data_IF_546289137709
#
_entry.id   IF_546289137709
#
_cell.length_a   1.000
_cell.length_b   1.000
_cell.length_c   1.000
_cell.angle_alpha   90.00
_cell.angle_beta   90.00
_cell.angle_gamma   90.00
#
_symmetry.space_group_name_H-M   'P 1'
#
loop_
_entity.id
_entity.type
_entity.pdbx_description
1 polymer ?
#
# COMPACT_ATOMS: atom_id res chain seq x y z
N UNK A 1 -12.84 24.61 -12.75
CA UNK A 1 -13.41 23.13 -12.55
C UNK A 1 -12.43 21.57 -13.09
N UNK A 2 -11.49 21.44 -13.84
CA UNK A 2 -11.30 20.16 -13.93
C UNK A 2 -10.06 19.50 -13.12
N UNK A 3 -9.85 20.80 -11.95
CA UNK A 3 -8.96 20.18 -11.01
C UNK A 3 -9.85 19.09 -10.15
N UNK A 4 -11.08 20.02 -9.78
CA UNK A 4 -12.31 19.14 -9.20
C UNK A 4 -12.62 18.04 -9.23
N UNK A 5 -12.64 17.82 -10.70
CA UNK A 5 -13.50 16.59 -11.76
C UNK A 5 -12.45 15.64 -11.70
N UNK A 6 -11.18 16.06 -11.36
CA UNK A 6 -9.91 14.92 -11.74
C UNK A 6 -9.82 14.33 -10.44
N UNK A 7 -10.02 15.35 -9.23
CA UNK A 7 -9.84 14.76 -8.07
C UNK A 7 -11.17 13.63 -7.88
N UNK A 8 -12.15 14.31 -7.87
CA UNK A 8 -13.32 12.91 -7.98
C UNK A 8 -12.76 11.55 -8.58
N UNK A 9 -12.42 12.01 -9.83
CA UNK A 9 -12.24 11.30 -10.33
C UNK A 9 -11.31 10.12 -9.72
N UNK A 10 -10.44 10.33 -9.40
CA UNK A 10 -9.36 9.86 -8.46
C UNK A 10 -9.91 8.90 -7.44
N UNK A 11 -10.75 9.16 -6.44
CA UNK A 11 -11.40 9.43 -5.58
C UNK A 11 -12.53 7.94 -5.77
N UNK A 12 -13.02 8.07 -7.04
CA UNK A 12 -13.88 7.01 -7.29
C UNK A 12 -13.20 5.84 -8.60
N UNK A 13 -12.13 5.56 -9.34
CA UNK A 13 -11.43 5.23 -9.36
C UNK A 13 -11.16 3.72 -9.42
N UNK A 14 -11.49 3.04 -7.47
CA UNK A 14 -11.47 2.02 -6.93
C UNK A 14 -13.08 1.10 -6.66
N UNK A 15 -13.82 2.10 -6.92
CA UNK A 15 -14.82 2.22 -6.69
C UNK A 15 -15.51 1.44 -7.81
N UNK A 16 -16.66 0.01 -8.13
CA UNK A 16 -17.36 0.19 -8.99
C UNK A 16 -17.78 0.86 -9.62
N UNK A 17 -17.89 1.10 -11.13
CA UNK A 17 -18.38 2.03 -11.48
C UNK A 17 -20.26 1.37 -11.70
N UNK A 18 -21.19 1.67 -11.24
CA UNK A 18 -22.31 1.39 -11.26
C UNK A 18 -23.59 3.21 -11.44
N UNK A 19 -24.72 2.67 -11.69
CA UNK A 19 -25.50 3.86 -12.18
C UNK A 19 -25.38 4.62 -10.88
N UNK A 20 -25.23 4.28 -9.59
CA UNK A 20 -25.72 5.18 -8.25
C UNK A 20 -24.47 5.68 -7.74
N UNK A 21 -23.47 5.38 -8.15
CA UNK A 21 -21.53 5.61 -7.95
C UNK A 21 -21.53 6.96 -8.69
N UNK A 22 -22.00 6.51 -9.72
CA UNK A 22 -22.02 7.91 -10.58
C UNK A 22 -23.07 9.10 -10.19
N UNK A 23 -24.36 8.77 -9.81
CA UNK A 23 -24.76 9.76 -9.81
C UNK A 23 -24.70 10.82 -8.17
N UNK A 24 -23.91 10.06 -7.53
CA UNK A 24 -23.33 10.25 -6.45
C UNK A 24 -22.07 11.23 -6.65
N UNK A 25 -21.76 10.82 -7.45
CA UNK A 25 -20.20 11.31 -8.07
C UNK A 25 -20.84 12.91 -8.58
N UNK A 26 -21.60 12.93 -9.11
CA UNK A 26 -21.86 13.87 -10.18
C UNK A 26 -22.28 14.79 -9.23
N UNK A 27 -23.44 14.90 -7.88
CA UNK A 27 -24.00 15.30 -6.27
C UNK A 27 -22.80 16.14 -5.65
N UNK A 28 -21.69 15.05 -5.43
CA UNK A 28 -20.53 15.60 -4.93
C UNK A 28 -19.77 16.66 -5.63
N UNK A 29 -19.43 16.61 -6.64
CA UNK A 29 -18.95 17.92 -8.10
C UNK A 29 -19.70 18.99 -7.94
N UNK A 30 -21.24 18.65 -7.98
CA UNK A 30 -22.23 20.13 -7.70
C UNK A 30 -21.78 20.67 -6.76
N UNK A 31 -21.54 20.06 -5.60
CA UNK A 31 -21.59 20.72 -4.16
C UNK A 31 -20.37 21.38 -4.18
N UNK A 32 -19.44 21.13 -4.50
CA UNK A 32 -18.03 21.23 -4.27
C UNK A 32 -18.03 22.40 -5.36
N UNK A 33 -18.64 22.62 -6.93
CA UNK A 33 -18.34 23.69 -7.61
C UNK A 33 -19.91 24.84 -6.94
N UNK A 34 -20.74 24.57 -6.66
CA UNK A 34 -21.56 25.55 -5.86
C UNK A 34 -20.53 26.48 -4.54
N UNK A 35 -19.68 25.67 -4.07
CA UNK A 35 -18.60 26.21 -3.04
C UNK A 35 -17.40 26.66 -3.06
N UNK A 36 -17.23 26.48 -4.61
CA UNK A 36 -16.16 27.06 -5.10
C UNK A 36 -16.86 28.40 -5.77
N UNK A 37 -17.84 28.23 -6.19
CA UNK A 37 -18.32 30.04 -6.53
C UNK A 37 -19.44 30.42 -5.67
N UNK A 38 -19.36 30.23 -4.42
CA UNK A 38 -19.95 31.35 -3.36
C UNK A 38 -18.42 31.71 -2.91
N UNK A 39 -17.25 31.12 -2.54
CA UNK A 39 -15.91 31.43 -2.11
C UNK A 39 -15.62 32.37 -3.98
N UNK A 40 -15.64 32.23 -4.84
CA UNK A 40 -15.03 33.25 -5.99
C UNK A 40 -16.14 34.69 -5.85
N UNK A 41 -17.42 34.65 -4.83
CA UNK A 41 -18.23 35.35 -4.92
C UNK A 41 -17.58 36.85 -3.65
N UNK A 42 -17.16 35.77 -2.67
CA UNK A 42 -16.31 36.66 -1.59
C UNK A 42 -14.98 37.33 -1.82
N UNK A 43 -14.69 37.30 -3.34
CA UNK A 43 -13.70 37.85 -4.04
C UNK A 43 -12.22 36.49 -3.81
N UNK A 44 -12.31 35.74 -3.98
CA UNK A 44 -11.19 35.00 -3.79
C UNK A 44 -10.73 34.19 -5.08
N UNK A 45 -9.63 34.08 -5.53
CA UNK A 45 -9.18 33.71 -6.95
C UNK A 45 -9.39 32.63 -6.94
N UNK A 46 -10.23 32.25 -8.49
CA UNK A 46 -10.75 31.03 -8.58
C UNK A 46 -9.76 29.64 -8.00
N UNK A 47 -8.63 29.88 -8.33
CA UNK A 47 -7.64 28.81 -7.93
C UNK A 47 -7.65 28.31 -6.13
N UNK A 48 -7.74 29.51 -5.52
CA UNK A 48 -7.58 29.39 -4.29
C UNK A 48 -9.01 28.88 -3.83
N UNK A 49 -10.11 29.51 -4.31
CA UNK A 49 -11.77 28.99 -3.92
C UNK A 49 -11.34 27.24 -4.41
N UNK A 50 -10.71 26.81 -5.58
CA UNK A 50 -10.89 25.32 -5.29
C UNK A 50 -10.11 24.54 -4.74
N UNK A 51 -8.60 24.74 -4.26
CA UNK A 51 -7.96 24.39 -3.22
C UNK A 51 -8.47 24.71 -1.60
N UNK A 52 -8.78 25.47 -1.48
CA UNK A 52 -9.59 25.62 -0.04
C UNK A 52 -11.07 25.11 -0.74
N UNK A 53 -11.93 24.35 -1.12
CA UNK A 53 -13.40 23.86 -1.30
C UNK A 53 -12.34 22.08 -1.46
N UNK A 54 -11.54 21.65 -1.43
CA UNK A 54 -11.12 20.21 -1.59
C UNK A 54 -10.23 20.09 0.02
N UNK A 55 -9.69 21.54 0.63
CA UNK A 55 -9.15 20.93 1.48
C UNK A 55 -10.50 20.87 2.63
N UNK A 56 -11.52 21.83 2.56
CA UNK A 56 -12.96 21.55 3.23
C UNK A 56 -13.45 20.33 3.34
N UNK A 57 -13.88 19.88 2.28
CA UNK A 57 -14.30 18.28 1.21
C UNK A 57 -13.45 17.47 2.59
N UNK A 58 -12.50 17.44 2.93
CA UNK A 58 -11.79 16.35 4.05
C UNK A 58 -11.36 15.16 3.29
N UNK A 59 -10.99 14.63 4.01
CA UNK A 59 -10.04 13.35 3.94
C UNK A 59 -10.88 12.50 3.07
N UNK A 60 -10.52 12.35 1.77
CA UNK A 60 -10.97 10.83 0.72
C UNK A 60 -11.09 9.60 1.28
N UNK A 61 -10.14 9.43 2.59
CA UNK A 61 -10.51 7.74 2.93
C UNK A 61 -11.41 7.33 3.81
N UNK A 62 -11.85 8.57 4.40
CA UNK A 62 -13.10 8.90 5.17
C UNK A 62 -14.32 8.21 4.41
N UNK A 63 -14.35 8.90 3.41
CA UNK A 63 -15.66 8.87 2.51
C UNK A 63 -15.60 7.56 2.00
N UNK A 64 -14.89 7.09 1.64
CA UNK A 64 -14.66 5.52 1.01
C UNK A 64 -14.95 4.74 2.20
N UNK A 65 -14.52 4.91 3.61
CA UNK A 65 -14.88 4.36 4.58
C UNK A 65 -15.99 3.98 5.01
N UNK A 66 -17.10 5.58 4.85
CA UNK A 66 -18.40 5.80 4.90
C UNK A 66 -19.57 4.61 3.87
N UNK A 67 -18.36 4.79 2.50
CA UNK A 67 -19.32 4.31 1.80
C UNK A 67 -19.28 2.35 1.50
N UNK A 68 -18.87 1.91 2.61
CA UNK A 68 -18.66 0.89 2.87
C UNK A 68 -17.67 0.22 2.05
N UNK A 69 -17.13 0.59 0.98
CA UNK A 69 -16.46 0.10 0.24
C UNK A 69 -15.19 -0.45 0.80
N UNK A 70 -15.17 -1.99 1.46
CA UNK A 70 -13.89 -3.20 1.19
C UNK A 70 -12.83 -2.90 0.80
N UNK A 71 -11.99 -1.91 1.53
CA UNK A 71 -10.67 -1.99 0.58
C UNK A 71 -10.10 -2.99 -0.11
N UNK A 72 -9.20 -3.35 -0.97
CA UNK A 72 -9.18 -4.72 -1.76
C UNK A 72 -8.40 -5.08 -0.69
N UNK A 73 -8.53 -5.98 0.01
CA UNK A 73 -7.43 -6.81 1.12
C UNK A 73 -6.31 -6.81 0.79
N UNK A 74 -5.45 -6.13 1.25
CA UNK A 74 -4.02 -6.24 1.35
C UNK A 74 -3.45 -6.92 1.10
N UNK A 75 -3.02 -7.53 -0.06
CA UNK A 75 -2.95 -9.68 0.52
C UNK A 75 -1.42 -9.42 1.21
N UNK A 76 -1.67 -10.31 1.97
CA UNK A 76 -0.23 -10.51 3.21
C UNK A 76 0.46 -10.73 1.89
N UNK A 77 1.73 -10.31 1.45
CA UNK A 77 2.41 -10.62 1.14
C UNK A 77 3.68 -11.08 1.50
N UNK A 78 3.63 -10.55 2.77
CA UNK A 78 4.68 -11.21 4.06
C UNK A 78 4.61 -12.39 4.17
N UNK A 79 3.66 -13.21 3.61
CA UNK A 79 3.54 -14.75 3.91
C UNK A 79 4.07 -15.30 3.27
N UNK A 80 4.04 -14.81 1.93
CA UNK A 80 4.75 -15.66 0.77
C UNK A 80 6.13 -15.24 0.60
N UNK A 81 6.56 -14.06 0.74
CA UNK A 81 7.68 -13.73 1.24
C UNK A 81 8.56 -14.69 2.33
N UNK A 82 7.82 -14.59 3.36
CA UNK A 82 8.80 -15.75 4.23
C UNK A 82 9.06 -17.21 3.71
N UNK A 83 7.74 -17.62 3.14
CA UNK A 83 8.20 -19.32 2.55
C UNK A 83 9.42 -19.17 1.51
N UNK A 84 9.14 -18.08 0.27
CA UNK A 84 10.16 -18.42 -0.39
C UNK A 84 11.67 -17.95 -0.14
N UNK A 85 11.60 -17.08 1.57
CA UNK A 85 12.97 -16.63 1.65
C UNK A 85 13.59 -18.16 2.68
N UNK A 86 12.63 -18.51 3.32
CA UNK A 86 12.96 -20.10 4.06
C UNK A 86 13.71 -21.07 2.64
N UNK A 87 12.97 -21.61 1.69
CA UNK A 87 13.23 -22.23 0.51
C UNK A 87 14.47 -21.90 0.30
N UNK A 88 14.57 -20.54 -0.65
CA UNK A 88 15.95 -19.81 -0.61
C UNK A 88 16.81 -19.68 0.12
N UNK A 89 16.82 -19.82 1.64
CA UNK A 89 18.23 -19.97 2.29
C UNK A 89 18.60 -21.62 2.28
N UNK A 90 17.50 -22.40 2.31
CA UNK A 90 17.65 -23.80 2.18
C UNK A 90 18.70 -24.50 0.75
N UNK A 91 17.79 -23.67 0.38
CA UNK A 91 18.92 -24.45 -1.29
C UNK A 91 20.19 -24.01 -1.78
N UNK A 92 20.49 -22.55 -0.55
CA UNK A 92 21.78 -22.02 -0.94
C UNK A 92 23.04 -22.53 0.66
N UNK A 93 22.15 -23.17 1.42
CA UNK A 93 22.92 -23.71 2.35
C UNK A 93 23.37 -24.96 2.00
N UNK A 94 22.43 -25.92 1.27
CA UNK A 94 22.85 -27.38 0.87
C UNK A 94 24.23 -27.04 -0.04
N UNK A 95 23.93 -25.99 -1.20
CA UNK A 95 24.90 -25.88 -2.00
C UNK A 95 26.33 -25.50 -1.67
N UNK A 96 26.16 -24.30 -0.60
CA UNK A 96 27.45 -24.46 0.24
C UNK A 96 28.21 -25.52 1.20
N UNK A 97 27.43 -26.41 1.42
CA UNK A 97 27.42 -28.07 2.59
C UNK A 97 28.14 -28.78 0.96
N UNK A 98 27.27 -28.54 -0.24
CA UNK A 98 27.75 -30.11 -1.17
C UNK A 98 29.49 -29.31 -1.92
N UNK A 99 29.83 -27.58 -1.74
CA UNK A 99 31.02 -27.43 -1.99
C UNK A 99 32.21 -27.47 -1.23
N UNK A 100 32.02 -28.02 0.28
CA UNK A 100 32.57 -28.00 1.56
C UNK A 100 33.03 -29.61 1.18
N UNK A 101 32.23 -30.48 1.45
CA UNK A 101 32.55 -31.71 0.93
C UNK A 101 33.15 -32.03 0.00
N UNK A 102 32.72 -31.79 -1.20
CA UNK A 102 33.78 -31.66 -2.73
C UNK A 102 35.15 -31.26 -3.13
N UNK A 103 35.52 -29.47 -2.48
CA UNK A 103 36.34 -29.19 -2.62
C UNK A 103 37.75 -29.24 -1.41
N UNK A 104 36.66 -29.31 -0.35
CA UNK A 104 38.03 -29.23 0.70
C UNK A 104 37.11 -29.65 2.31
N UNK A 105 37.42 -31.29 2.40
CA UNK A 105 36.65 -32.03 3.36
C UNK A 105 37.19 -32.15 4.16
N UNK A 106 38.67 -31.42 4.66
CA UNK A 106 39.61 -31.15 6.00
C UNK A 106 38.81 -29.78 6.68
N UNK A 107 38.49 -28.84 6.14
CA UNK A 107 38.01 -27.73 6.68
C UNK A 107 36.59 -27.24 6.63
N UNK A 108 35.98 -26.97 7.91
CA UNK A 108 34.59 -26.90 8.08
C UNK A 108 34.58 -25.59 7.73
N UNK A 109 34.72 -24.85 6.18
CA UNK A 109 34.54 -23.32 6.17
C UNK A 109 32.97 -23.05 5.75
N UNK A 110 32.34 -23.86 5.59
CA UNK A 110 30.83 -23.24 5.21
C UNK A 110 29.94 -22.72 6.26
N UNK A 111 30.69 -22.73 6.92
CA UNK A 111 29.93 -22.05 8.60
C UNK A 111 29.99 -20.87 8.58
N UNK A 112 30.66 -20.05 7.72
CA UNK A 112 30.75 -18.42 8.16
C UNK A 112 30.06 -17.84 6.81
N UNK A 113 29.61 -18.55 5.87
CA UNK A 113 28.75 -18.15 4.94
C UNK A 113 26.57 -18.70 5.30
N UNK A 114 27.39 -20.03 6.23
CA UNK A 114 25.83 -20.14 6.42
C UNK A 114 25.10 -19.37 7.85
N UNK A 115 25.95 -18.78 8.57
CA UNK A 115 25.26 -17.85 9.39
C UNK A 115 25.00 -15.91 9.03
N UNK A 116 25.67 -16.08 7.59
CA UNK A 116 25.33 -14.68 7.10
C UNK A 116 23.84 -15.09 6.11
N UNK A 117 23.50 -16.06 5.80
CA UNK A 117 22.25 -16.55 4.92
C UNK A 117 21.10 -16.49 5.81
N UNK A 118 21.67 -17.18 7.56
CA UNK A 118 20.35 -17.85 8.37
C UNK A 118 19.82 -16.20 8.51
N UNK A 119 20.15 -15.16 9.15
CA UNK A 119 20.16 -13.54 9.66
C UNK A 119 19.15 -13.10 8.69
N UNK A 120 19.05 -13.48 7.45
CA UNK A 120 17.58 -13.33 6.37
C UNK A 120 16.33 -14.17 7.07
N UNK A 121 16.03 -15.08 7.52
CA UNK A 121 14.64 -16.03 7.64
C UNK A 121 14.60 -15.29 9.21
N UNK A 122 15.61 -15.24 9.64
CA UNK A 122 15.59 -14.59 10.93
C UNK A 122 15.17 -13.43 11.20
N UNK A 123 15.42 -12.41 10.49
CA UNK A 123 14.86 -10.86 10.23
C UNK A 123 13.45 -10.81 10.17
N UNK A 124 12.66 -11.79 8.82
CA UNK A 124 11.74 -12.33 8.71
C UNK A 124 10.81 -12.81 9.52
N UNK A 125 11.23 -13.70 10.44
CA UNK A 125 10.74 -13.88 11.81
C UNK A 125 10.32 -12.88 12.94
N UNK A 126 11.02 -12.02 12.56
CA UNK A 126 11.06 -10.97 13.70
C UNK A 126 9.97 -10.18 13.45
N UNK A 127 10.11 -9.33 12.28
CA UNK A 127 9.04 -8.80 11.25
C UNK A 127 7.73 -9.57 11.24
N UNK A 128 7.67 -10.64 11.07
CA UNK A 128 5.92 -11.51 11.62
C UNK A 128 5.73 -11.72 12.88
N UNK A 129 6.85 -11.62 13.39
CA UNK A 129 6.28 -12.14 14.87
C UNK A 129 5.93 -10.25 15.59
N UNK A 130 6.25 -9.39 14.85
CA UNK A 130 5.87 -7.97 15.15
C UNK A 130 4.31 -7.97 15.30
N UNK A 131 3.96 -8.69 13.74
CA UNK A 131 2.79 -8.26 13.30
C UNK A 131 1.90 -8.35 14.32
N UNK A 132 2.24 -10.02 15.34
CA UNK A 132 0.78 -10.43 16.02
C UNK A 132 0.40 -9.96 16.83
N UNK A 133 1.38 -9.20 17.96
CA UNK A 133 1.22 -8.44 18.97
C UNK A 133 0.79 -7.16 18.62
N UNK A 134 -0.09 -6.66 17.76
CA UNK A 134 -0.38 -5.72 17.59
C UNK A 134 -1.96 -5.57 17.19
N UNK A 135 -2.38 -7.08 17.06
CA UNK A 135 -3.46 -7.17 17.26
C UNK A 135 -3.85 -8.27 18.80
#
# INVERSE_FOLDING_TARGET
MKKIKNHIDELFKDIPRNKETEMVKQEIIQNLEEKVFYLMDQGKEQEDAINKAIVEFGDIEDLKKELGVKEPGKKNMSKLNLEFSIWGSGLIIAFFIFINLYYTPDTIWAIYPIFAILWWPLSMYFVWSRKKWSE
#
